data_IF_226012491531
#
_entry.id   IF_226012491531
#
_cell.length_a   1.000
_cell.length_b   1.000
_cell.length_c   1.000
_cell.angle_alpha   90.00
_cell.angle_beta   90.00
_cell.angle_gamma   90.00
#
_symmetry.space_group_name_H-M   'P 1'
#
loop_
_entity.id
_entity.type
_entity.pdbx_description
1 polymer ?
#
# COMPACT_ATOMS: atom_id res chain seq x y z
N UNK A 1 -33.99 0.34 -35.40
CA UNK A 1 -32.64 1.30 -34.27
C UNK A 1 -31.68 -0.51 -33.61
N UNK A 2 -30.40 -0.17 -34.18
CA UNK A 2 -29.15 -1.12 -33.33
C UNK A 2 -29.44 -0.95 -32.33
N UNK A 3 -28.68 -1.74 -31.39
CA UNK A 3 -28.35 -2.10 -30.25
C UNK A 3 -26.89 -2.12 -30.22
N UNK A 4 -26.36 -0.88 -29.90
CA UNK A 4 -24.58 -0.82 -29.84
C UNK A 4 -24.24 -1.97 -28.45
N UNK A 5 -24.04 -2.95 -28.89
CA UNK A 5 -23.43 -4.14 -28.09
C UNK A 5 -22.14 -3.44 -27.74
N UNK A 6 -22.06 -3.36 -25.81
CA UNK A 6 -21.09 -2.41 -25.21
C UNK A 6 -20.41 -3.98 -25.10
N UNK A 7 -18.86 -3.73 -25.72
CA UNK A 7 -18.05 -4.67 -26.16
C UNK A 7 -17.21 -4.81 -24.54
N UNK A 8 -17.81 -5.52 -23.73
CA UNK A 8 -17.71 -5.65 -21.86
C UNK A 8 -15.85 -6.02 -22.57
N UNK A 9 -14.89 -4.69 -21.92
CA UNK A 9 -13.73 -4.65 -21.80
C UNK A 9 -13.38 -5.79 -20.89
N UNK A 10 -12.64 -6.72 -21.47
CA UNK A 10 -11.75 -7.92 -20.44
C UNK A 10 -10.65 -7.35 -19.69
N UNK A 11 -10.93 -7.20 -18.45
CA UNK A 11 -9.86 -6.79 -17.32
C UNK A 11 -8.95 -7.57 -17.43
N UNK A 12 -7.85 -7.12 -18.54
CA UNK A 12 -6.50 -7.71 -18.71
C UNK A 12 -5.89 -7.73 -17.01
N UNK A 13 -5.39 -8.55 -16.55
CA UNK A 13 -4.62 -8.94 -15.24
C UNK A 13 -3.62 -7.91 -15.41
N UNK A 14 -3.11 -7.00 -14.59
CA UNK A 14 -2.49 -6.06 -14.15
C UNK A 14 -1.47 -6.67 -12.88
N UNK A 15 -0.02 -6.56 -13.47
CA UNK A 15 1.13 -7.08 -12.58
C UNK A 15 1.97 -6.12 -11.83
N UNK A 16 2.98 -6.34 -10.98
CA UNK A 16 3.89 -5.41 -10.22
C UNK A 16 4.81 -6.22 -9.94
N UNK A 17 5.81 -5.89 -10.25
CA UNK A 17 7.03 -6.84 -9.43
C UNK A 17 7.59 -5.97 -8.34
N UNK A 18 7.67 -6.76 -6.82
CA UNK A 18 7.54 -6.35 -5.74
C UNK A 18 8.53 -6.75 -5.14
N UNK A 19 9.73 -6.30 -3.91
CA UNK A 19 11.13 -7.11 -3.48
C UNK A 19 9.93 -8.37 -2.79
N UNK A 20 10.68 -9.21 -3.17
CA UNK A 20 10.46 -10.50 -1.98
C UNK A 20 10.59 -10.07 -0.46
N UNK A 21 9.56 -10.01 0.51
CA UNK A 21 9.68 -10.08 1.68
C UNK A 21 10.34 -11.59 2.15
N UNK A 22 11.81 -11.77 2.68
CA UNK A 22 12.39 -12.77 3.09
C UNK A 22 11.98 -12.91 4.72
N UNK A 23 11.59 -11.89 5.22
CA UNK A 23 11.16 -11.68 6.82
C UNK A 23 12.76 -10.97 7.19
N UNK A 24 12.57 -11.90 8.72
CA UNK A 24 13.87 -11.96 8.93
C UNK A 24 14.84 -12.33 8.65
N UNK A 25 14.85 -13.41 7.40
CA UNK A 25 15.94 -13.63 7.07
C UNK A 25 17.05 -12.82 6.30
N UNK A 26 16.55 -11.41 5.94
CA UNK A 26 17.44 -10.68 5.61
C UNK A 26 18.56 -10.48 6.26
N UNK A 27 18.72 -10.10 7.86
CA UNK A 27 19.54 -10.64 8.51
C UNK A 27 20.23 -11.52 8.51
N UNK A 28 19.94 -12.71 8.39
CA UNK A 28 20.63 -13.93 8.13
C UNK A 28 21.21 -14.44 6.37
N UNK A 29 20.68 -13.69 5.79
CA UNK A 29 21.36 -13.44 4.34
C UNK A 29 22.65 -13.01 4.01
N UNK A 30 23.47 -11.88 5.39
CA UNK A 30 24.46 -11.48 5.74
C UNK A 30 25.58 -12.37 6.38
N UNK A 31 25.36 -13.60 6.61
CA UNK A 31 26.07 -14.52 7.00
C UNK A 31 26.70 -15.44 5.95
N UNK A 32 26.01 -15.27 4.50
CA UNK A 32 26.43 -15.74 3.63
C UNK A 32 25.20 -16.78 3.00
N UNK A 33 25.37 -17.56 1.87
CA UNK A 33 24.06 -17.84 0.88
C UNK A 33 23.18 -18.83 1.74
N UNK A 34 21.94 -18.08 1.75
CA UNK A 34 20.60 -19.23 2.21
C UNK A 34 19.83 -20.02 1.47
N UNK A 35 19.33 -20.95 1.85
CA UNK A 35 18.96 -21.72 1.05
C UNK A 35 17.03 -21.52 1.11
N UNK A 36 16.34 -21.11 0.17
CA UNK A 36 14.81 -21.84 0.71
C UNK A 36 14.76 -23.35 1.23
N UNK A 37 14.58 -23.81 2.50
CA UNK A 37 14.65 -25.13 2.67
C UNK A 37 13.37 -25.61 2.13
N UNK A 38 12.01 -25.28 1.68
CA UNK A 38 10.98 -25.68 0.91
C UNK A 38 11.40 -25.86 -0.87
N UNK A 39 12.02 -25.14 -1.63
CA UNK A 39 12.11 -25.52 -3.11
C UNK A 39 13.93 -25.67 -3.72
N UNK A 40 14.64 -25.78 -2.23
CA UNK A 40 16.23 -25.75 -2.47
C UNK A 40 17.07 -24.42 -3.27
N UNK A 41 16.63 -23.21 -3.46
CA UNK A 41 16.88 -22.53 -4.13
C UNK A 41 17.22 -21.35 -3.42
N UNK A 42 19.04 -20.96 -4.01
CA UNK A 42 18.99 -20.02 -3.23
C UNK A 42 18.57 -18.70 -3.02
N UNK A 43 18.46 -18.21 -1.79
CA UNK A 43 17.71 -16.59 -1.39
C UNK A 43 18.72 -16.03 -1.95
N UNK A 44 18.11 -15.14 -3.49
CA UNK A 44 19.06 -13.95 -3.56
C UNK A 44 18.24 -12.83 -3.24
N UNK A 45 18.95 -11.55 -2.35
CA UNK A 45 18.71 -10.47 -2.17
C UNK A 45 18.40 -9.81 -3.65
N UNK A 46 17.45 -8.76 -3.23
CA UNK A 46 16.33 -8.28 -4.17
C UNK A 46 15.90 -8.61 -5.15
N UNK A 47 15.39 -10.07 -5.08
CA UNK A 47 14.14 -10.85 -5.82
C UNK A 47 13.07 -10.22 -5.87
N UNK A 48 12.88 -10.23 -7.04
CA UNK A 48 11.68 -9.62 -6.99
C UNK A 48 10.30 -10.49 -7.15
N UNK A 49 9.03 -10.39 -6.75
CA UNK A 49 8.08 -11.55 -7.81
C UNK A 49 6.94 -10.57 -7.69
N UNK A 50 6.61 -11.24 -8.77
CA UNK A 50 5.64 -10.65 -9.90
C UNK A 50 4.07 -10.95 -9.20
N UNK A 51 3.41 -9.69 -8.60
CA UNK A 51 1.85 -9.95 -7.59
C UNK A 51 0.94 -9.09 -8.32
N UNK A 52 -0.06 -9.85 -8.69
CA UNK A 52 -1.36 -9.55 -9.24
C UNK A 52 -1.81 -8.44 -8.87
N UNK A 53 -2.10 -7.06 -9.08
CA UNK A 53 -2.57 -6.10 -8.81
C UNK A 53 -4.56 -6.20 -8.93
N UNK A 54 -4.86 -5.98 -7.90
CA UNK A 54 -6.35 -6.37 -7.53
C UNK A 54 -7.17 -5.02 -7.53
N UNK A 55 -8.21 -4.90 -8.79
CA UNK A 55 -8.76 -3.38 -8.35
C UNK A 55 -9.51 -3.51 -6.86
N UNK A 56 -10.16 -2.33 -6.89
CA UNK A 56 -10.17 -1.94 -5.52
C UNK A 56 -11.79 -2.61 -4.78
N UNK A 57 -12.62 -2.41 -6.13
CA UNK A 57 -14.22 -3.62 -5.59
C UNK A 57 -13.55 -5.26 -5.33
N UNK A 58 -12.16 -6.04 -5.96
CA UNK A 58 -11.97 -7.04 -5.74
C UNK A 58 -11.20 -7.00 -4.28
N UNK A 59 -10.79 -6.13 -4.00
CA UNK A 59 -10.16 -6.45 -2.55
C UNK A 59 -11.22 -6.93 -1.06
N UNK A 60 -10.64 -7.38 -0.09
CA UNK A 60 -11.24 -7.52 0.65
C UNK A 60 -11.87 -6.26 1.97
N UNK A 61 -13.38 -6.80 2.27
CA UNK A 61 -13.76 -5.64 3.09
C UNK A 61 -12.19 -5.27 4.20
N UNK A 62 -11.33 -6.40 4.59
CA UNK A 62 -10.10 -6.42 5.70
C UNK A 62 -9.17 -5.35 4.87
N UNK A 63 -9.19 -6.05 3.87
CA UNK A 63 -7.80 -5.10 3.27
C UNK A 63 -7.94 -3.63 2.67
N UNK A 64 -9.58 -3.69 2.91
CA UNK A 64 -9.84 -1.67 2.51
C UNK A 64 -9.64 -1.35 3.60
N UNK A 65 -9.83 -1.96 5.00
CA UNK A 65 -9.85 -1.42 6.34
C UNK A 65 -8.19 -1.16 6.47
N UNK A 66 -7.24 -2.30 6.74
CA UNK A 66 -5.68 -1.67 6.57
C UNK A 66 -5.47 -0.85 5.45
N UNK A 67 -5.47 -0.64 4.34
CA UNK A 67 -5.33 0.26 3.80
C UNK A 67 -5.58 1.64 4.59
N UNK A 68 -6.62 1.95 4.41
CA UNK A 68 -7.40 2.80 5.10
C UNK A 68 -6.23 3.37 6.64
N UNK A 69 -6.07 2.54 7.10
CA UNK A 69 -5.25 2.48 8.38
C UNK A 69 -4.03 2.83 8.64
N UNK A 70 -3.29 1.88 7.29
CA UNK A 70 -1.83 2.38 7.26
C UNK A 70 -1.49 3.58 6.22
N UNK A 71 -2.50 3.88 5.80
CA UNK A 71 -2.17 6.05 4.93
C UNK A 71 -2.68 6.57 6.15
N UNK A 72 -3.70 6.41 7.19
CA UNK A 72 -3.85 7.02 8.55
C UNK A 72 -2.05 7.32 9.23
N UNK A 73 -1.90 5.96 9.45
CA UNK A 73 -0.61 5.68 10.48
C UNK A 73 0.77 6.74 9.65
N UNK A 74 0.62 6.70 8.39
CA UNK A 74 1.72 7.70 7.67
C UNK A 74 1.65 8.47 7.54
N UNK A 75 0.25 9.24 7.23
CA UNK A 75 0.06 11.13 7.37
C UNK A 75 0.27 11.46 8.91
N UNK A 76 -0.17 10.72 9.99
CA UNK A 76 0.16 10.89 11.16
C UNK A 76 1.70 10.82 11.40
N UNK A 77 2.69 9.62 11.08
CA UNK A 77 3.85 9.94 10.98
C UNK A 77 4.54 10.99 10.61
N UNK A 78 4.34 11.17 9.33
CA UNK A 78 4.55 13.01 8.40
C UNK A 78 4.61 13.77 9.18
N UNK A 79 3.02 14.15 9.46
CA UNK A 79 2.54 15.23 10.56
C UNK A 79 3.74 15.51 11.42
N UNK A 80 4.25 14.23 12.50
CA UNK A 80 4.59 14.67 13.31
C UNK A 80 5.85 14.90 13.23
N UNK A 81 6.86 14.24 12.09
CA UNK A 81 8.08 14.16 11.88
C UNK A 81 8.10 15.94 11.37
N UNK A 82 7.26 16.25 10.43
CA UNK A 82 7.52 17.27 9.20
C UNK A 82 7.22 18.57 9.70
N UNK A 83 5.69 18.69 10.37
CA UNK A 83 4.74 19.30 10.94
C UNK A 83 4.19 20.44 9.30
N UNK A 84 4.25 19.60 8.00
CA UNK A 84 3.65 19.88 7.13
C UNK A 84 2.29 19.09 6.70
N UNK A 85 1.39 19.71 6.18
CA UNK A 85 0.25 19.17 5.12
C UNK A 85 0.91 18.18 3.75
N UNK A 86 1.22 16.96 3.54
CA UNK A 86 1.24 16.35 2.89
C UNK A 86 0.40 16.96 1.46
N UNK A 87 1.42 16.92 0.34
CA UNK A 87 1.18 17.04 -1.20
C UNK A 87 2.35 17.04 -2.22
N UNK A 88 1.12 16.72 -3.51
CA UNK A 88 1.86 16.49 -4.36
C UNK A 88 2.62 14.86 -4.51
N UNK A 89 3.62 15.20 -4.79
CA UNK A 89 4.76 14.11 -4.68
C UNK A 89 4.59 13.45 -3.29
N UNK A 90 4.30 13.98 -2.14
CA UNK A 90 4.62 13.24 -1.11
C UNK A 90 3.29 12.31 -1.20
N UNK A 91 2.41 12.94 -1.10
CA UNK A 91 0.92 12.09 -1.20
C UNK A 91 0.83 10.82 -2.08
N UNK A 92 1.46 10.83 -2.95
CA UNK A 92 2.33 9.83 -3.91
C UNK A 92 2.98 8.61 -3.14
N UNK A 93 4.17 9.56 -2.49
CA UNK A 93 5.08 8.19 -1.75
C UNK A 93 4.19 7.90 -0.65
N UNK A 94 3.72 8.39 0.15
CA UNK A 94 2.61 7.55 1.32
C UNK A 94 1.51 6.53 0.73
N UNK A 95 1.21 7.36 0.03
CA UNK A 95 0.19 5.86 -1.12
C UNK A 95 0.64 4.87 -1.29
N UNK A 96 1.80 4.58 -1.96
CA UNK A 96 2.39 3.17 -2.44
C UNK A 96 3.06 2.67 -1.76
N UNK A 97 3.57 3.42 0.06
CA UNK A 97 3.79 2.95 1.16
C UNK A 97 2.28 2.02 2.07
N UNK A 98 1.80 3.29 1.84
CA UNK A 98 0.17 2.59 2.67
C UNK A 98 -0.05 1.18 1.67
N UNK A 99 -0.26 1.26 0.39
CA UNK A 99 -0.77 -0.26 -0.56
C UNK A 99 0.13 -1.15 -0.05
N UNK A 100 1.91 -0.96 -0.08
CA UNK A 100 2.54 -1.99 -0.07
C UNK A 100 2.58 -2.82 1.87
N UNK A 101 2.67 -1.86 2.61
CA UNK A 101 2.42 -2.12 3.87
C UNK A 101 1.38 -2.88 4.11
N UNK A 102 0.04 -2.88 3.48
CA UNK A 102 -1.63 -3.43 3.31
C UNK A 102 -1.20 -4.77 2.59
N UNK A 103 -0.16 -4.86 1.67
CA UNK A 103 0.15 -5.87 1.06
C UNK A 103 0.23 -6.61 1.66
N UNK A 104 1.75 -6.53 2.70
CA UNK A 104 2.86 -7.32 3.74
C UNK A 104 1.93 -8.19 4.90
N UNK A 105 0.56 -7.06 5.05
CA UNK A 105 -0.44 -7.61 6.11
C UNK A 105 -1.50 -8.57 5.73
N UNK A 106 -1.92 -8.74 4.17
CA UNK A 106 -3.16 -9.04 4.01
C UNK A 106 -2.87 -9.80 2.68
N UNK A 107 -1.66 -9.83 1.80
CA UNK A 107 -1.64 -10.71 0.85
C UNK A 107 -2.31 -10.21 -0.46
N UNK A 108 -2.78 -9.19 -0.19
CA UNK A 108 -3.86 -8.55 -1.43
C UNK A 108 -3.19 -7.14 -1.82
N UNK A 109 -2.37 -7.15 -2.89
CA UNK A 109 -1.50 -5.67 -3.55
C UNK A 109 -3.18 -5.04 -4.23
N UNK A 110 -3.20 -3.68 -3.53
CA UNK A 110 -4.20 -2.86 -3.96
C UNK A 110 -3.64 -1.90 -5.80
N UNK A 111 -4.65 -2.14 -6.81
CA UNK A 111 -3.86 -1.20 -7.53
C UNK A 111 -4.08 0.37 -7.35
N UNK A 112 -2.99 1.20 -7.84
CA UNK A 112 -3.19 2.68 -7.60
C UNK A 112 -4.45 3.44 -8.60
N UNK A 113 -5.50 2.59 -8.41
CA UNK A 113 -6.89 3.38 -9.13
C UNK A 113 -6.96 4.95 -8.27
N UNK A 114 -7.81 5.17 -9.63
CA UNK A 114 -8.40 6.43 -8.92
C UNK A 114 -9.22 6.69 -7.72
N UNK A 115 -9.82 5.24 -7.67
CA UNK A 115 -11.15 4.63 -6.75
C UNK A 115 -10.46 4.36 -5.12
N UNK A 116 -8.75 4.43 -5.71
CA UNK A 116 -7.82 4.37 -4.13
C UNK A 116 -7.26 5.66 -3.74
N UNK A 117 -6.91 6.18 -4.81
CA UNK A 117 -6.75 7.80 -4.65
C UNK A 117 -7.63 8.49 -3.82
N UNK A 118 -8.81 7.94 -4.10
CA UNK A 118 -9.95 8.95 -3.73
C UNK A 118 -10.02 8.96 -2.00
N UNK A 119 -10.26 7.34 -2.07
CA UNK A 119 -10.11 7.50 -0.60
C UNK A 119 -9.11 7.23 -0.03
N UNK A 120 -7.70 7.22 0.18
CA UNK A 120 -7.03 7.83 0.51
C UNK A 120 -6.64 9.22 1.01
N UNK A 121 -6.51 10.11 -0.23
CA UNK A 121 -6.62 11.41 0.27
C UNK A 121 -7.41 11.99 1.16
N UNK A 122 -8.97 11.60 1.09
CA UNK A 122 -10.06 11.69 1.79
C UNK A 122 -9.53 11.26 3.31
N UNK A 123 -8.99 10.30 3.04
CA UNK A 123 -8.19 10.18 5.06
C UNK A 123 -6.90 10.89 5.29
N UNK A 124 -6.21 11.30 4.27
CA UNK A 124 -5.42 12.96 5.03
C UNK A 124 -6.35 13.77 5.52
N UNK A 125 -7.12 14.48 5.05
CA UNK A 125 -7.88 15.38 5.44
C UNK A 125 -8.43 15.19 7.00
N UNK A 126 -8.65 14.25 7.24
CA UNK A 126 -9.48 13.90 8.16
C UNK A 126 -8.53 13.38 9.18
N UNK A 127 -7.23 12.52 9.16
CA UNK A 127 -6.00 12.58 10.19
C UNK A 127 -5.10 13.89 10.31
N UNK A 128 -4.83 14.35 9.72
CA UNK A 128 -4.93 15.83 10.06
C UNK A 128 -5.40 16.76 11.23
N UNK A 129 -6.94 16.55 10.23
CA UNK A 129 -7.92 17.58 11.00
C UNK A 129 -7.93 17.43 12.90
N UNK A 130 -7.88 16.02 13.05
CA UNK A 130 -8.27 15.05 13.77
C UNK A 130 -6.82 15.56 14.67
N UNK A 131 -5.55 15.68 14.04
CA UNK A 131 -4.14 16.11 15.16
C UNK A 131 -4.48 17.31 15.47
N UNK A 132 -4.42 18.41 14.94
CA UNK A 132 -5.04 19.71 15.07
C UNK A 132 -5.59 20.15 15.94
N UNK A 133 -6.94 19.26 16.09
CA UNK A 133 -7.94 19.08 17.16
C UNK A 133 -7.15 18.44 18.84
N UNK A 134 -6.29 17.80 18.47
CA UNK A 134 -5.35 17.88 20.26
C UNK A 134 -4.48 18.37 20.48
N UNK A 135 -4.36 19.02 19.69
CA UNK A 135 -3.20 20.50 19.47
C UNK A 135 -3.73 21.11 20.50
N UNK A 136 -4.88 21.92 19.53
CA UNK A 136 -5.87 22.84 20.31
C UNK A 136 -6.15 22.22 21.81
N UNK A 137 -6.89 21.38 22.30
CA UNK A 137 -7.28 20.78 23.22
C UNK A 137 -5.77 20.61 24.51
N UNK A 138 -4.57 20.57 23.93
CA UNK A 138 -3.76 20.29 25.12
C UNK A 138 -2.95 21.84 25.45
N UNK A 139 -3.50 22.93 24.57
CA UNK A 139 -3.04 24.40 25.02
C UNK A 139 -4.27 25.03 25.58
N UNK A 140 -5.33 24.33 26.32
CA UNK A 140 -6.58 25.12 26.52
C UNK A 140 -6.61 24.34 27.81
#
# INVERSE_FOLDING_TARGET
MAKKKHKKKVETASFVEIEKDFGLWEDYMAFGPQYDTVNDCPLIPGETECVQELPFKKLSAETRKALRSAMVNRVVEYWQSERLIPEGGIVKELRKAAIQETYQLTGQYAKDSDEVKHLLNESIVQSINKELRKEKKTQS
#
